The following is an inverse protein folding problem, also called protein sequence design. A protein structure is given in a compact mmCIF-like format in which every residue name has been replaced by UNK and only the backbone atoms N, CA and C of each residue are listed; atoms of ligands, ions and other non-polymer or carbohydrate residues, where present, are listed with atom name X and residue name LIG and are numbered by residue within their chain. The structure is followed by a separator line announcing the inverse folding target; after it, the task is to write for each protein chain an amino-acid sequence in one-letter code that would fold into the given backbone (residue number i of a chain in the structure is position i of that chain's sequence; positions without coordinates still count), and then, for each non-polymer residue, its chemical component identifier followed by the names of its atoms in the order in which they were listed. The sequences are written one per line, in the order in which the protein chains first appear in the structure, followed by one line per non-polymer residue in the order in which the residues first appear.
data_IF_101255882349
#
_entry.id   IF_101255882349
#
_cell.length_a   1.000
_cell.length_b   1.000
_cell.length_c   1.000
_cell.angle_alpha   90.00
_cell.angle_beta   90.00
_cell.angle_gamma   90.00
#
_symmetry.space_group_name_H-M   'P 1'
#
loop_
_entity.id
_entity.type
_entity.pdbx_description
1 polymer ?
#
# COMPACT_ATOMS: atom_id res chain seq x y z
N UNK A 1 14.08 8.61 1.34
CA UNK A 1 13.00 8.65 0.94
C UNK A 1 12.97 6.64 0.58
N UNK A 2 11.83 5.97 0.33
CA UNK A 2 11.62 4.39 -0.28
C UNK A 2 12.44 4.83 -1.12
N UNK A 3 13.66 3.78 -1.91
CA UNK A 3 13.92 3.74 -2.79
C UNK A 3 13.73 1.96 -3.27
N UNK A 4 13.45 2.11 -4.90
CA UNK A 4 13.98 0.50 -5.12
C UNK A 4 14.89 -0.62 -4.76
N UNK A 5 16.27 -0.09 -4.57
CA UNK A 5 17.50 -0.28 -4.17
C UNK A 5 17.34 -0.63 -2.71
N UNK A 6 16.54 0.31 -1.74
CA UNK A 6 16.58 -0.19 -0.44
C UNK A 6 15.63 -1.37 -0.43
N UNK A 7 14.45 -1.64 -0.72
CA UNK A 7 13.80 -2.48 -0.55
C UNK A 7 14.59 -3.69 -1.30
N UNK A 8 15.26 -3.76 -2.36
CA UNK A 8 15.35 -5.10 -3.06
C UNK A 8 16.81 -5.20 -1.88
N UNK A 9 17.89 -4.55 -0.90
CA UNK A 9 18.58 -4.91 0.01
C UNK A 9 18.29 -5.56 0.97
N UNK A 10 16.72 -5.05 1.49
CA UNK A 10 15.66 -5.74 2.45
C UNK A 10 15.88 -7.32 1.88
N UNK A 11 14.71 -7.21 0.21
CA UNK A 11 15.08 -8.26 -0.02
C UNK A 11 15.40 -9.67 -0.03
N UNK A 12 16.69 -9.30 -0.43
CA UNK A 12 17.86 -10.19 -0.95
C UNK A 12 18.12 -10.84 0.72
N UNK A 13 17.42 -10.53 1.97
CA UNK A 13 18.16 -11.43 3.34
C UNK A 13 17.39 -12.53 3.02
N UNK A 14 16.01 -12.77 2.57
CA UNK A 14 15.45 -13.86 2.32
C UNK A 14 14.48 -14.56 1.23
N UNK A 15 15.13 -13.70 0.09
CA UNK A 15 14.55 -14.03 -1.28
C UNK A 15 15.86 -14.45 -2.43
N UNK A 16 15.83 -15.32 -3.11
CA UNK A 16 16.89 -15.00 -4.09
C UNK A 16 17.05 -14.00 -5.13
N UNK A 17 18.39 -13.81 -5.65
CA UNK A 17 18.72 -12.77 -6.54
C UNK A 17 18.05 -12.82 -8.09
N UNK A 18 17.10 -13.79 -8.51
CA UNK A 18 16.81 -13.45 -9.27
C UNK A 18 15.00 -13.09 -9.38
N UNK A 19 14.29 -13.65 -7.77
CA UNK A 19 13.29 -13.17 -7.47
C UNK A 19 13.11 -11.71 -7.09
N UNK A 20 14.44 -11.23 -6.51
CA UNK A 20 14.17 -9.46 -6.17
C UNK A 20 14.66 -9.02 -7.24
N UNK A 21 15.17 -9.74 -9.10
CA UNK A 21 15.38 -9.00 -10.12
C UNK A 21 13.94 -8.99 -10.92
N UNK A 22 13.05 -9.84 -10.38
CA UNK A 22 11.45 -9.93 -10.98
C UNK A 22 11.03 -8.83 -10.51
N UNK A 23 10.97 -8.95 -9.12
CA UNK A 23 10.71 -7.05 -8.12
C UNK A 23 10.80 -5.82 -8.87
N UNK A 24 12.27 -5.85 -9.24
CA UNK A 24 12.60 -4.97 -9.20
C UNK A 24 11.84 -4.72 -11.26
N UNK A 25 11.90 -5.49 -12.00
CA UNK A 25 10.92 -5.48 -13.24
C UNK A 25 10.02 -4.81 -13.09
N UNK A 26 9.25 -5.66 -11.64
CA UNK A 26 7.52 -5.17 -11.82
C UNK A 26 7.56 -3.62 -11.21
N UNK A 27 8.25 -2.93 -10.29
CA UNK A 27 8.65 -2.05 -10.05
C UNK A 27 8.85 -0.87 -11.32
N UNK A 28 9.68 -0.91 -12.37
CA UNK A 28 10.44 -0.41 -13.43
C UNK A 28 9.06 -0.57 -14.36
N UNK A 29 8.32 -1.56 -14.41
CA UNK A 29 7.28 -1.54 -15.59
C UNK A 29 5.52 -0.79 -14.73
N UNK A 30 5.57 -1.08 -13.64
CA UNK A 30 4.92 -0.10 -12.77
C UNK A 30 5.26 1.64 -13.05
N UNK A 31 6.39 2.03 -12.96
CA UNK A 31 7.04 3.20 -13.08
C UNK A 31 6.82 3.72 -14.91
N UNK A 32 7.48 2.63 -15.73
CA UNK A 32 7.01 3.17 -16.57
C UNK A 32 5.27 3.09 -17.61
N UNK A 33 4.39 2.50 -17.00
CA UNK A 33 3.30 2.32 -17.12
C UNK A 33 2.77 3.82 -16.28
N UNK A 34 2.92 4.33 -15.34
CA UNK A 34 2.58 5.75 -14.84
C UNK A 34 3.26 6.97 -15.00
N UNK A 35 4.04 6.66 -16.15
CA UNK A 35 4.60 7.81 -16.24
C UNK A 35 3.89 8.99 -16.90
N UNK A 36 4.03 10.40 -15.67
CA UNK A 36 3.70 11.36 -15.62
C UNK A 36 2.37 11.62 -15.02
N UNK A 37 1.99 10.53 -14.58
CA UNK A 37 1.15 10.64 -13.38
C UNK A 37 2.08 10.99 -12.03
N UNK A 38 1.00 11.77 -11.44
CA UNK A 38 1.06 12.16 -9.97
C UNK A 38 0.36 11.96 -8.82
N UNK A 39 0.41 12.05 -8.00
CA UNK A 39 -0.42 11.83 -6.85
C UNK A 39 -0.88 13.61 -6.44
N UNK A 40 -1.83 13.52 -5.33
CA UNK A 40 -2.11 15.04 -5.09
C UNK A 40 -1.14 15.62 -3.86
N UNK A 41 -0.54 14.91 -3.54
CA UNK A 41 0.46 15.23 -2.76
C UNK A 41 1.84 15.80 -3.61
N UNK A 42 2.03 15.52 -5.31
CA UNK A 42 2.82 16.19 -5.76
C UNK A 42 4.26 15.26 -6.16
N UNK A 43 4.49 13.75 -5.25
CA UNK A 43 5.00 12.58 -5.42
C UNK A 43 4.71 12.07 -6.80
N UNK A 44 5.26 11.44 -7.32
CA UNK A 44 5.58 10.22 -8.84
C UNK A 44 4.73 9.41 -8.20
N UNK A 45 3.71 8.88 -8.69
CA UNK A 45 2.95 7.77 -8.90
C UNK A 45 3.73 6.19 -8.05
N UNK A 46 4.34 5.73 -8.78
CA UNK A 46 5.30 4.97 -8.46
C UNK A 46 5.44 4.56 -6.58
N UNK A 47 5.75 6.13 -5.90
CA UNK A 47 5.85 5.84 -4.49
C UNK A 47 4.99 5.25 -3.62
N UNK A 48 3.54 5.05 -4.33
CA UNK A 48 2.45 4.31 -3.48
C UNK A 48 2.90 2.83 -3.40
N UNK A 49 2.83 2.10 -4.52
CA UNK A 49 3.14 1.15 -4.99
C UNK A 49 4.35 0.59 -4.22
N UNK A 50 5.35 1.06 -4.25
CA UNK A 50 6.73 1.12 -3.43
C UNK A 50 6.61 0.63 -1.93
N UNK A 51 5.60 1.94 -1.56
CA UNK A 51 5.64 1.48 -0.01
C UNK A 51 4.27 0.66 0.66
N UNK A 52 3.65 0.18 -0.27
CA UNK A 52 2.90 -0.78 0.16
C UNK A 52 3.39 -2.16 -0.14
N UNK A 53 4.71 -2.48 -0.94
CA UNK A 53 5.57 -3.43 -1.01
C UNK A 53 6.57 -3.57 -0.07
N UNK A 54 6.43 -2.19 0.69
CA UNK A 54 7.57 -2.13 1.50
C UNK A 54 7.09 -3.08 2.73
N UNK A 55 5.71 -2.20 2.89
CA UNK A 55 4.89 -3.35 4.09
C UNK A 55 4.95 -4.70 3.90
N UNK A 56 4.72 -5.31 2.63
CA UNK A 56 4.59 -6.67 2.58
C UNK A 56 6.05 -7.48 2.67
N UNK A 57 7.00 -6.52 2.06
CA UNK A 57 8.24 -7.05 2.71
C UNK A 57 8.80 -6.88 4.10
N UNK A 58 8.15 -6.01 4.88
CA UNK A 58 8.63 -6.46 6.51
C UNK A 58 7.43 -7.85 6.93
N UNK A 59 6.46 -8.07 6.39
CA UNK A 59 6.16 -9.57 6.48
C UNK A 59 6.40 -10.44 5.84
N UNK A 60 7.65 -10.62 5.38
CA UNK A 60 8.47 -11.75 4.52
C UNK A 60 7.62 -12.43 3.27
N UNK A 61 7.07 -11.52 3.11
CA UNK A 61 6.16 -11.77 1.98
C UNK A 61 6.88 -12.37 0.59
N UNK A 62 6.21 -13.51 -0.04
CA UNK A 62 6.65 -13.93 -1.58
C UNK A 62 6.78 -12.97 -2.62
N UNK A 63 7.62 -12.88 -3.50
CA UNK A 63 8.49 -12.52 -4.71
C UNK A 63 6.79 -12.11 -5.67
N UNK A 64 5.96 -13.23 -5.53
CA UNK A 64 4.39 -12.75 -6.63
C UNK A 64 3.96 -11.76 -5.90
N UNK A 65 3.33 -11.54 -4.61
CA UNK A 65 2.56 -10.81 -3.73
C UNK A 65 3.53 -9.39 -3.98
N UNK A 66 4.87 -9.01 -3.54
CA UNK A 66 5.50 -8.14 -4.59
C UNK A 66 5.01 -7.76 -5.01
N UNK A 67 5.56 -8.18 -6.37
CA UNK A 67 4.90 -8.00 -8.20
C UNK A 67 3.60 -7.64 -7.68
N UNK A 68 2.52 -8.53 -7.24
CA UNK A 68 1.37 -7.52 -7.34
C UNK A 68 0.82 -6.48 -6.69
N UNK A 69 1.70 -6.26 -5.34
CA UNK A 69 2.15 -4.92 -4.44
C UNK A 69 2.32 -3.55 -5.23
N UNK A 70 3.35 -4.00 -6.44
CA UNK A 70 4.19 -2.83 -7.55
C UNK A 70 2.97 -3.03 -8.35
N UNK A 71 2.33 -3.61 -9.03
CA UNK A 71 1.49 -3.66 -10.26
C UNK A 71 -0.13 -3.47 -9.73
N UNK A 72 -0.83 -3.14 -8.46
CA UNK A 72 -1.71 -3.34 -8.38
C UNK A 72 -2.85 -2.45 -9.36
N UNK A 73 -2.48 -1.19 -9.20
CA UNK A 73 -3.29 -0.25 -9.77
C UNK A 73 -3.01 -0.10 -11.05
N UNK A 74 -2.10 -0.44 -11.86
CA UNK A 74 -1.68 -0.73 -13.43
C UNK A 74 -2.87 -1.10 -14.34
N UNK A 75 -4.22 -1.94 -13.50
CA UNK A 75 -4.83 -2.57 -14.56
C UNK A 75 -5.69 -1.30 -14.73
N UNK A 76 -6.19 -0.53 -13.54
CA UNK A 76 -7.23 0.12 -13.04
C UNK A 76 -6.57 1.74 -13.42
N UNK A 77 -5.68 2.13 -13.52
CA UNK A 77 -5.25 3.79 -14.09
C UNK A 77 -4.63 4.12 -15.32
N UNK A 78 -3.94 2.71 -15.26
CA UNK A 78 -3.13 2.94 -17.22
C UNK A 78 -3.96 2.02 -18.52
N UNK A 79 -5.22 1.21 -17.79
CA UNK A 79 -5.88 0.83 -18.90
C UNK A 79 -5.01 -0.72 -19.70
N UNK A 80 -4.37 -1.21 -18.83
CA UNK A 80 -3.39 -1.61 -19.98
C UNK A 80 -3.94 -3.27 -19.40
N UNK A 81 -4.36 -4.32 -20.51
CA UNK A 81 -5.04 -5.41 -20.02
C UNK A 81 -4.33 -6.44 -19.23
N UNK A 82 -5.10 -7.75 -18.35
CA UNK A 82 -4.53 -8.46 -17.32
C UNK A 82 -3.66 -9.13 -18.57
N UNK A 83 -3.83 -9.72 -19.96
CA UNK A 83 -3.23 -10.55 -20.65
C UNK A 83 -1.72 -10.14 -20.63
N UNK A 84 -1.69 -8.73 -21.09
CA UNK A 84 -0.56 -7.49 -21.01
C UNK A 84 0.75 -8.26 -19.89
N UNK A 85 -0.17 -8.29 -18.26
CA UNK A 85 0.66 -8.68 -16.95
C UNK A 85 0.75 -10.02 -16.69
N UNK A 86 0.11 -10.74 -17.64
CA UNK A 86 0.33 -12.83 -17.70
C UNK A 86 1.40 -12.89 -18.99
N UNK A 87 1.70 -12.42 -19.59
CA UNK A 87 2.90 -12.28 -20.68
C UNK A 87 4.30 -11.57 -20.35
N UNK A 88 3.62 -10.86 -19.59
CA UNK A 88 5.14 -10.24 -18.89
C UNK A 88 5.65 -10.88 -17.68
N UNK A 89 4.62 -11.14 -16.59
CA UNK A 89 5.15 -11.30 -15.41
C UNK A 89 4.36 -12.99 -14.67
N UNK A 90 3.40 -13.53 -15.38
CA UNK A 90 2.73 -15.02 -15.43
C UNK A 90 1.42 -14.90 -14.82
N UNK A 91 0.86 -15.87 -15.17
CA UNK A 91 -0.36 -15.92 -14.56
C UNK A 91 -0.84 -15.77 -13.33
N UNK A 92 0.01 -16.73 -12.36
CA UNK A 92 -0.23 -16.24 -10.89
C UNK A 92 -0.25 -14.66 -10.33
N UNK A 93 0.96 -13.55 -10.69
CA UNK A 93 1.02 -12.23 -10.78
C UNK A 93 -0.22 -11.54 -11.19
N UNK A 94 -1.03 -12.04 -12.41
CA UNK A 94 -1.71 -11.49 -13.32
C UNK A 94 -2.93 -11.85 -12.23
N UNK A 95 -3.43 -12.64 -11.94
CA UNK A 95 -4.42 -13.20 -10.87
C UNK A 95 -4.59 -12.45 -10.04
N UNK A 96 -3.75 -12.47 -8.92
CA UNK A 96 -3.11 -11.40 -8.08
C UNK A 96 -3.83 -10.07 -8.29
N UNK A 97 -3.54 -9.45 -9.48
CA UNK A 97 -3.67 -8.05 -9.67
C UNK A 97 -5.17 -7.82 -10.26
N UNK A 98 -5.43 -8.47 -10.85
CA UNK A 98 -7.10 -8.58 -10.99
C UNK A 98 -7.60 -8.36 -9.95
N UNK A 99 -7.48 -9.89 -9.14
CA UNK A 99 -8.20 -9.78 -8.19
C UNK A 99 -7.83 -8.46 -7.16
N UNK A 100 -7.11 -7.92 -7.19
CA UNK A 100 -6.83 -6.61 -6.18
C UNK A 100 -7.92 -5.42 -6.87
N UNK A 101 -7.93 -5.63 -7.78
CA UNK A 101 -8.91 -4.35 -8.87
C UNK A 101 -9.85 -4.84 -8.73
N UNK A 102 -10.61 -5.92 -8.75
CA UNK A 102 -11.59 -6.20 -8.22
C UNK A 102 -12.58 -5.67 -6.97
N UNK A 103 -11.54 -6.12 -5.91
CA UNK A 103 -11.74 -5.95 -4.58
C UNK A 103 -11.84 -4.18 -4.44
N UNK A 104 -11.18 -3.25 -5.62
CA UNK A 104 -11.10 -2.00 -5.55
C UNK A 104 -12.37 -1.14 -6.28
N UNK A 105 -13.20 -1.88 -7.09
CA UNK A 105 -13.84 -1.49 -8.18
C UNK A 105 -15.54 -1.41 -7.35
N UNK A 106 -15.97 -2.05 -6.39
CA UNK A 106 -16.99 -2.38 -5.35
C UNK A 106 -17.96 -0.59 -5.70
N UNK A 107 -18.80 -0.52 -6.07
CA UNK A 107 -19.55 0.62 -5.48
C UNK A 107 -20.80 0.51 -4.99
N UNK A 108 -21.21 0.90 -4.43
CA UNK A 108 -22.10 0.30 -3.25
C UNK A 108 -23.44 1.58 -3.17
N UNK A 109 -24.78 0.98 -3.42
CA UNK A 109 -25.89 2.03 -3.65
C UNK A 109 -26.29 2.29 -1.92
N UNK A 110 -26.53 1.40 -0.85
CA UNK A 110 -26.28 2.00 0.28
C UNK A 110 -25.67 0.91 1.63
N UNK A 111 -25.47 1.62 2.55
CA UNK A 111 -24.21 0.92 3.26
C UNK A 111 -24.78 0.04 4.37
N UNK A 112 -25.69 -0.48 4.41
CA UNK A 112 -26.27 -2.40 4.88
C UNK A 112 -25.44 -3.31 4.22
N UNK A 113 -26.85 -2.70 2.84
CA UNK A 113 -26.09 -3.83 1.74
C UNK A 113 -24.71 -3.54 1.16
N UNK A 114 -23.81 -2.62 1.38
CA UNK A 114 -22.40 -2.45 1.07
C UNK A 114 -21.80 -3.77 2.14
N UNK A 115 -22.17 -3.82 3.23
CA UNK A 115 -21.50 -4.51 4.28
C UNK A 115 -21.17 -5.81 3.84
N UNK A 116 -22.68 -6.56 3.67
CA UNK A 116 -22.70 -8.22 3.36
C UNK A 116 -22.25 -8.43 1.70
N UNK A 117 -22.42 -7.61 1.02
CA UNK A 117 -21.68 -7.87 -0.56
C UNK A 117 -20.08 -8.10 -0.32
N UNK A 118 -19.59 -7.04 0.56
CA UNK A 118 -18.16 -6.83 0.68
C UNK A 118 -17.73 -8.25 1.54
N UNK A 119 -18.55 -8.52 2.50
CA UNK A 119 -18.07 -9.86 3.25
C UNK A 119 -17.98 -11.06 2.55
N UNK A 120 -18.68 -10.92 1.62
CA UNK A 120 -19.38 -12.27 0.60
C UNK A 120 -18.29 -11.95 -0.51
N UNK A 121 -17.79 -10.84 -1.22
CA UNK A 121 -16.30 -11.13 -1.95
C UNK A 121 -15.43 -10.73 -1.32
N UNK A 122 -14.86 -10.51 -0.07
CA UNK A 122 -13.95 -10.69 0.72
C UNK A 122 -13.41 -12.22 1.40
N UNK A 123 -14.16 -12.76 1.28
CA UNK A 123 -14.96 -14.52 1.38
C UNK A 123 -14.47 -15.16 0.03
N UNK A 124 -15.25 -14.94 -0.97
CA UNK A 124 -14.78 -15.48 -2.10
C UNK A 124 -13.45 -15.26 -2.76
N UNK A 125 -12.55 -13.68 -2.56
CA UNK A 125 -11.04 -13.81 -3.15
C UNK A 125 -10.02 -14.29 -2.32
N UNK A 126 -10.59 -14.35 -0.44
CA UNK A 126 -10.07 -15.35 0.34
C UNK A 126 -9.81 -16.80 -0.17
N UNK A 127 -10.92 -17.51 -0.22
CA UNK A 127 -11.33 -18.74 -1.12
C UNK A 127 -10.38 -18.91 -2.19
N UNK A 128 -9.71 -18.20 -3.15
CA UNK A 128 -9.11 -18.40 -4.42
C UNK A 128 -7.50 -18.02 -3.57
N UNK A 129 -7.09 -16.92 -3.50
CA UNK A 129 -6.04 -16.51 -3.16
C UNK A 129 -6.10 -15.37 -1.69
N UNK A 130 -5.82 -15.75 -0.98
CA UNK A 130 -5.39 -15.36 0.54
C UNK A 130 -4.71 -13.90 0.45
N UNK A 131 -3.17 -13.38 -0.59
CA UNK A 131 -2.64 -12.79 -1.15
C UNK A 131 -2.95 -11.85 -1.52
N UNK A 132 -4.04 -11.74 -2.25
CA UNK A 132 -5.33 -10.41 -2.77
C UNK A 132 -5.08 -9.79 -1.03
N UNK A 133 -6.17 -9.95 -0.28
CA UNK A 133 -6.41 -9.33 0.96
C UNK A 133 -5.39 -8.39 1.80
N UNK A 134 -4.34 -9.37 1.83
CA UNK A 134 -3.25 -8.60 2.38
C UNK A 134 -2.26 -7.56 1.82
N UNK A 135 -2.33 -7.97 0.23
CA UNK A 135 -2.10 -7.11 -0.69
C UNK A 135 -3.01 -5.68 -0.67
N UNK A 136 -4.40 -5.98 -0.55
CA UNK A 136 -5.12 -4.89 -0.77
C UNK A 136 -5.32 -4.23 1.26
N UNK A 137 -5.03 -4.60 1.70
CA UNK A 137 -4.91 -4.18 3.51
C UNK A 137 -3.47 -2.96 3.31
N UNK A 138 -2.39 -4.04 3.15
CA UNK A 138 -1.26 -2.79 3.06
C UNK A 138 -1.36 -2.03 1.86
N UNK A 139 -2.22 -1.60 1.08
CA UNK A 139 -2.77 -0.44 0.34
C UNK A 139 -3.87 0.34 1.22
N UNK A 140 -4.69 -0.07 1.66
CA UNK A 140 -5.45 0.86 2.64
C UNK A 140 -4.56 1.20 3.99
N UNK A 141 -3.48 0.69 4.38
CA UNK A 141 -2.84 1.16 5.66
C UNK A 141 -2.03 2.65 5.12
N UNK A 142 -1.65 2.20 3.90
CA UNK A 142 -0.77 3.26 2.67
C UNK A 142 -2.18 4.67 2.72
N UNK A 143 -2.98 4.39 2.45
CA UNK A 143 -3.80 5.53 2.38
C UNK A 143 -4.37 6.34 3.84
N UNK A 144 -4.43 5.38 4.65
CA UNK A 144 -5.02 5.63 6.07
C UNK A 144 -3.47 6.73 6.57
N UNK A 145 -2.32 6.40 6.80
CA UNK A 145 -1.86 7.57 7.55
C UNK A 145 -0.68 8.42 6.36
N UNK A 146 -1.54 9.68 5.92
CA UNK A 146 -0.77 10.82 5.34
C UNK A 146 0.19 11.25 6.43
N UNK A 147 0.10 11.27 7.40
CA UNK A 147 0.78 11.76 8.19
C UNK A 147 1.98 11.47 9.04
N UNK A 148 2.34 9.97 8.62
CA UNK A 148 3.91 9.46 8.96
C UNK A 148 5.10 10.38 8.18
N UNK A 149 4.52 10.96 6.98
CA UNK A 149 5.80 11.46 6.48
C UNK A 149 6.29 12.84 7.08
N UNK A 150 5.20 13.41 7.95
CA UNK A 150 5.27 15.24 8.15
C UNK A 150 6.09 14.87 9.85
N UNK A 151 6.24 14.11 10.35
CA UNK A 151 6.74 13.96 11.88
C UNK A 151 8.49 14.01 11.67
N UNK A 152 8.98 13.73 10.85
CA UNK A 152 10.54 13.66 10.43
C UNK A 152 10.81 15.20 10.31
N UNK A 153 10.12 16.33 10.79
CA UNK A 153 10.59 17.73 10.43
C UNK A 153 11.58 17.91 12.38
N UNK A 154 13.32 17.55 11.76
CA UNK A 154 14.17 17.72 12.67
C UNK A 154 13.57 18.57 14.61
N UNK A 155 14.00 18.39 15.74
CA UNK A 155 13.94 19.16 16.52
C UNK A 155 14.20 20.43 16.72
N UNK A 156 15.07 21.18 15.45
CA UNK A 156 15.16 22.73 15.14
C UNK A 156 14.43 23.55 14.93
N UNK A 157 13.18 23.10 14.78
CA UNK A 157 11.75 23.99 13.63
C UNK A 157 10.86 23.68 15.13
N UNK A 158 10.56 23.32 16.26
CA UNK A 158 9.83 23.58 17.13
C UNK A 158 9.99 24.29 18.04
N UNK A 159 10.23 25.54 18.43
CA UNK A 159 11.02 26.11 18.92
C UNK A 159 10.29 27.51 18.36
N UNK A 160 9.19 28.32 18.09
CA UNK A 160 8.74 28.93 17.85
C UNK A 160 6.58 29.04 17.38
N UNK A 161 6.23 28.95 18.24
CA UNK A 161 4.88 29.29 18.61
C UNK A 161 4.33 28.80 19.33
N UNK A 162 4.13 29.82 20.79
CA UNK A 162 3.53 29.29 22.35
C UNK A 162 1.83 28.89 21.99
N UNK A 163 1.13 29.07 20.73
CA UNK A 163 -0.21 29.06 20.09
C UNK A 163 -0.44 27.65 20.23
N UNK A 164 0.15 26.90 19.35
CA UNK A 164 0.08 25.71 19.24
C UNK A 164 0.33 24.13 20.41
N UNK A 165 -0.36 24.84 21.48
CA UNK A 165 -0.49 23.90 22.50
C UNK A 165 -1.57 22.96 22.11
N UNK A 166 -1.54 21.66 21.15
CA UNK A 166 -2.41 20.70 21.30
C UNK A 166 -2.67 19.75 22.67
N UNK A 167 -4.23 20.37 22.88
CA UNK A 167 -4.95 20.17 23.65
C UNK A 167 -5.43 18.86 23.60
N UNK A 168 -4.63 17.70 24.05
CA UNK A 168 -5.09 16.80 24.53
C UNK A 168 -4.90 16.25 25.96
N UNK A 169 -5.37 16.66 26.55
CA UNK A 169 -5.69 16.78 28.07
C UNK A 169 -7.07 15.95 28.47
N UNK A 170 -7.12 14.64 28.16
CA UNK A 170 -7.91 13.39 29.01
C UNK A 170 -8.39 13.98 30.30
N UNK A 171 -9.56 13.99 30.41
CA UNK A 171 -10.64 14.09 31.55
C UNK A 171 -9.49 12.83 32.40
N UNK A 172 -9.35 12.58 33.44
CA UNK A 172 -9.07 11.62 34.30
C UNK A 172 -9.21 12.47 35.80
N UNK A 173 -10.63 11.93 36.81
CA UNK A 173 -10.53 12.98 37.66
C UNK A 173 -9.50 11.97 38.90
N UNK A 174 -9.10 13.03 39.84
CA UNK A 174 -10.01 12.06 40.91
C UNK A 174 -9.53 13.32 42.17
N UNK A 175 -10.33 13.19 42.90
CA UNK A 175 -10.34 14.09 44.27
C UNK A 175 -8.79 13.86 44.85
N UNK A 176 -8.83 15.40 45.93
CA UNK A 176 -8.41 15.14 47.38
C UNK A 176 -7.11 15.89 47.52
N UNK A 177 -7.52 16.87 48.64
CA UNK A 177 -7.12 17.31 49.93
C UNK A 177 -5.37 17.96 49.87
N UNK A 178 -5.53 19.04 50.26
CA UNK A 178 -5.30 19.98 51.51
C UNK A 178 -3.47 20.43 52.01
N UNK A 179 -3.23 21.61 51.04
CA UNK A 179 -2.97 22.29 52.29
C UNK A 179 -2.10 23.58 51.03
#
# INVERSE_FOLDING_TARGET
MPSIDNLAERLSTYLGSDQVNLVRRAYFYAEQAHDGQRRRSGEAYVTHPLAVASILADMHMDHQSLMAAMLHDVIEDTGIAKEALDAQFGESVAELVDGVSKLTQMNFETKAEAQAENFQKMAMAMARDIRVILVKLADRSQHAHPRRAECRKTPSHCQRNPRDLCTHRQSLGDESHLC
#
